data_IF_623395791129
#
_entry.id   IF_623395791129
#
_cell.length_a   1.000
_cell.length_b   1.000
_cell.length_c   1.000
_cell.angle_alpha   90.00
_cell.angle_beta   90.00
_cell.angle_gamma   90.00
#
_symmetry.space_group_name_H-M   'P 1'
#
loop_
_entity.id
_entity.type
_entity.pdbx_description
1 polymer ?
#
# COMPACT_ATOMS: atom_id res chain seq x y z
N UNK A 1 61.16 -38.95 40.22
CA UNK A 1 61.84 -38.05 39.13
C UNK A 1 61.07 -38.40 38.23
N UNK A 2 61.23 -39.54 37.21
CA UNK A 2 61.35 -39.83 35.99
C UNK A 2 59.88 -40.27 35.69
N UNK A 3 58.94 -41.04 37.06
CA UNK A 3 57.42 -41.30 36.94
C UNK A 3 56.58 -39.91 37.15
N UNK A 4 57.01 -38.74 37.88
CA UNK A 4 56.58 -37.36 38.05
C UNK A 4 56.50 -37.47 36.50
N UNK A 5 57.48 -36.63 36.08
CA UNK A 5 57.89 -36.41 34.19
C UNK A 5 57.16 -36.89 33.33
N UNK A 6 56.57 -38.18 33.40
CA UNK A 6 56.28 -39.49 32.93
C UNK A 6 54.54 -38.85 32.92
N UNK A 7 54.45 -38.69 34.06
CA UNK A 7 52.42 -37.82 34.29
C UNK A 7 52.59 -36.45 33.66
N UNK A 8 53.24 -36.07 33.84
CA UNK A 8 53.08 -34.66 33.76
C UNK A 8 52.73 -34.27 31.95
N UNK A 9 53.73 -35.53 31.62
CA UNK A 9 53.83 -36.08 29.60
C UNK A 9 52.73 -35.93 29.04
N UNK A 10 51.86 -37.09 30.46
CA UNK A 10 50.44 -37.81 29.96
C UNK A 10 49.48 -36.58 29.91
N UNK A 11 49.20 -35.85 31.24
CA UNK A 11 48.37 -35.01 31.19
C UNK A 11 48.50 -33.49 30.16
N UNK A 12 49.84 -33.50 29.70
CA UNK A 12 49.82 -32.61 28.64
C UNK A 12 49.34 -32.81 27.11
N UNK A 13 49.38 -33.98 27.13
CA UNK A 13 48.69 -34.77 25.89
C UNK A 13 47.54 -34.97 25.84
N UNK A 14 46.74 -35.13 26.87
CA UNK A 14 45.48 -34.86 27.56
C UNK A 14 45.09 -34.23 27.32
N UNK A 15 45.64 -32.50 27.40
CA UNK A 15 45.08 -31.15 27.61
C UNK A 15 45.38 -30.69 26.41
N UNK A 16 46.44 -31.21 25.16
CA UNK A 16 46.38 -31.45 23.75
C UNK A 16 45.38 -31.83 23.17
N UNK A 17 44.61 -32.88 23.52
CA UNK A 17 43.62 -33.27 22.72
C UNK A 17 41.97 -33.00 23.13
N UNK A 18 42.33 -32.10 24.12
CA UNK A 18 40.77 -31.83 24.34
C UNK A 18 40.91 -30.76 23.82
N UNK A 19 41.85 -29.94 23.67
CA UNK A 19 41.82 -28.64 22.58
C UNK A 19 41.84 -28.69 21.53
N UNK A 20 42.67 -29.58 20.80
CA UNK A 20 42.23 -30.65 19.67
C UNK A 20 40.45 -30.43 19.57
N UNK A 21 40.46 -31.31 20.23
CA UNK A 21 38.91 -31.64 19.76
C UNK A 21 37.93 -30.13 20.07
N UNK A 22 38.26 -29.18 21.31
CA UNK A 22 37.49 -27.96 20.70
C UNK A 22 37.46 -27.25 19.87
N UNK A 23 38.61 -27.28 19.08
CA UNK A 23 38.95 -26.37 18.13
C UNK A 23 38.27 -26.91 17.15
N UNK A 24 37.97 -28.21 17.18
CA UNK A 24 37.35 -29.06 15.29
C UNK A 24 36.25 -28.52 15.71
N UNK A 25 35.15 -28.56 16.81
CA UNK A 25 33.97 -28.10 17.38
C UNK A 25 33.61 -26.65 16.86
N UNK A 26 34.91 -25.66 17.42
CA UNK A 26 34.39 -24.73 17.56
C UNK A 26 34.60 -24.42 15.68
N UNK A 27 35.57 -25.08 14.74
CA UNK A 27 35.46 -24.83 13.03
C UNK A 27 34.06 -25.12 12.88
N UNK A 28 33.64 -26.28 13.42
CA UNK A 28 32.22 -26.77 13.16
C UNK A 28 31.23 -26.05 13.15
N UNK A 29 31.27 -25.13 14.35
CA UNK A 29 29.77 -24.27 14.57
C UNK A 29 29.85 -23.27 13.88
N UNK A 30 31.50 -22.58 13.78
CA UNK A 30 31.68 -21.23 12.67
C UNK A 30 30.93 -21.92 11.57
N UNK A 31 31.28 -22.33 10.58
CA UNK A 31 31.21 -23.19 9.24
C UNK A 31 29.40 -23.47 9.29
N UNK A 32 28.75 -23.74 10.19
CA UNK A 32 27.15 -23.61 10.37
C UNK A 32 27.01 -21.73 10.49
N UNK A 33 27.40 -21.74 11.39
CA UNK A 33 27.16 -19.85 11.16
C UNK A 33 27.43 -19.00 9.97
N UNK A 34 28.20 -19.68 9.26
CA UNK A 34 28.77 -18.63 8.03
C UNK A 34 27.71 -19.13 7.37
N UNK A 35 27.04 -20.64 7.28
CA UNK A 35 26.15 -21.10 6.30
C UNK A 35 24.73 -20.17 6.63
N UNK A 36 24.53 -19.51 7.67
CA UNK A 36 23.34 -19.04 8.35
C UNK A 36 23.26 -17.67 7.76
N UNK A 37 24.60 -17.05 8.30
CA UNK A 37 24.58 -15.72 7.66
C UNK A 37 24.49 -15.58 5.84
N UNK A 38 25.17 -16.51 5.35
CA UNK A 38 25.16 -16.77 3.77
C UNK A 38 23.67 -16.60 3.57
N UNK A 39 22.72 -17.30 4.11
CA UNK A 39 20.97 -17.60 3.94
C UNK A 39 20.53 -16.73 4.30
N UNK A 40 20.78 -15.49 5.25
CA UNK A 40 19.97 -14.47 5.89
C UNK A 40 20.36 -13.56 4.82
N UNK A 41 21.42 -13.28 4.62
CA UNK A 41 21.93 -12.36 3.79
C UNK A 41 21.74 -12.08 1.91
N UNK A 42 20.75 -13.59 2.09
CA UNK A 42 20.30 -13.89 0.66
C UNK A 42 18.97 -13.19 0.73
N UNK A 43 18.68 -13.98 2.13
CA UNK A 43 16.75 -13.62 2.08
C UNK A 43 16.25 -11.82 2.35
N UNK A 44 17.50 -11.43 3.03
CA UNK A 44 17.41 -9.53 2.97
C UNK A 44 17.63 -9.16 1.56
N UNK A 45 17.90 -9.49 0.97
CA UNK A 45 18.58 -8.79 -0.50
C UNK A 45 17.21 -9.37 -1.31
N UNK A 46 16.49 -10.84 -1.12
CA UNK A 46 15.09 -10.98 -1.63
C UNK A 46 14.49 -9.71 -1.14
N UNK A 47 14.29 -9.62 0.20
CA UNK A 47 12.96 -8.69 0.86
C UNK A 47 13.58 -7.02 0.65
N UNK A 48 14.68 -6.76 0.16
CA UNK A 48 14.90 -5.53 -0.37
C UNK A 48 14.46 -5.05 -1.56
N UNK A 49 14.56 -6.12 -2.63
CA UNK A 49 13.96 -5.93 -4.32
C UNK A 49 12.77 -6.23 -3.68
N UNK A 50 11.98 -6.78 -3.24
CA UNK A 50 10.51 -6.58 -2.69
C UNK A 50 10.21 -5.44 -1.91
N UNK A 51 10.43 -5.08 -1.40
CA UNK A 51 10.31 -3.69 -0.58
C UNK A 51 10.35 -2.33 -1.70
N UNK A 52 11.65 -2.80 -2.70
CA UNK A 52 11.74 -1.73 -4.05
C UNK A 52 10.55 -1.84 -4.63
N UNK A 53 10.49 -2.67 -5.21
CA UNK A 53 8.79 -3.18 -5.79
C UNK A 53 8.10 -2.44 -5.25
N UNK A 54 7.25 -2.76 -4.53
CA UNK A 54 5.99 -2.39 -3.39
C UNK A 54 6.42 -1.25 -3.57
N UNK A 55 7.20 0.35 -3.16
CA UNK A 55 7.28 1.22 -3.16
C UNK A 55 7.20 1.85 -4.37
N UNK A 56 7.54 1.51 -5.24
CA UNK A 56 7.32 1.82 -6.71
C UNK A 56 5.47 1.82 -6.57
N UNK A 57 5.27 0.68 -6.60
CA UNK A 57 3.60 -0.17 -6.82
C UNK A 57 2.71 1.48 -6.04
N UNK A 58 3.21 1.52 -4.75
CA UNK A 58 2.81 2.56 -4.06
C UNK A 58 2.66 3.98 -4.61
N UNK A 59 4.05 3.94 -4.94
CA UNK A 59 4.22 5.70 -5.41
C UNK A 59 3.06 5.34 -7.24
N UNK A 60 2.91 4.32 -8.03
CA UNK A 60 1.64 4.42 -8.95
C UNK A 60 0.42 4.42 -8.75
N UNK A 61 0.08 4.04 -7.49
CA UNK A 61 -1.42 4.09 -7.12
C UNK A 61 -1.29 4.94 -6.45
N UNK A 62 -0.54 5.98 -5.92
CA UNK A 62 -1.08 7.65 -5.49
C UNK A 62 -1.04 8.28 -6.43
N UNK A 63 -0.46 8.47 -7.71
CA UNK A 63 -0.07 8.78 -8.75
C UNK A 63 -1.59 8.78 -9.02
N UNK A 64 -2.04 7.25 -9.45
CA UNK A 64 -3.27 6.96 -10.00
C UNK A 64 -4.52 7.57 -9.32
N UNK A 65 -4.47 7.64 -7.94
CA UNK A 65 -5.51 8.02 -6.93
C UNK A 65 -5.52 9.78 -6.97
N UNK A 66 -4.60 10.38 -6.98
CA UNK A 66 -4.24 11.60 -7.65
C UNK A 66 -5.19 12.27 -8.36
N UNK A 67 -4.77 10.97 -9.85
CA UNK A 67 -5.51 11.47 -11.21
C UNK A 67 -7.06 11.39 -10.96
N UNK A 68 -7.65 9.98 -10.27
CA UNK A 68 -8.86 9.64 -9.47
C UNK A 68 -9.83 11.06 -8.95
N UNK A 69 -9.12 11.57 -7.93
CA UNK A 69 -9.72 12.43 -7.13
C UNK A 69 -10.28 13.66 -8.10
N UNK A 70 -9.25 14.20 -9.13
CA UNK A 70 -9.32 15.64 -9.57
C UNK A 70 -10.65 15.21 -10.80
N UNK A 71 -10.65 13.79 -11.42
CA UNK A 71 -11.69 13.65 -12.04
C UNK A 71 -13.02 13.22 -11.20
N UNK A 72 -13.40 12.96 -10.04
CA UNK A 72 -14.02 12.86 -9.25
C UNK A 72 -14.71 14.61 -8.75
N UNK A 73 -13.84 15.73 -8.15
CA UNK A 73 -13.84 16.90 -7.97
C UNK A 73 -14.70 17.42 -9.44
N UNK A 74 -14.21 17.37 -10.64
CA UNK A 74 -14.38 17.89 -12.26
C UNK A 74 -15.54 17.14 -11.99
N UNK A 75 -16.10 16.48 -11.93
CA UNK A 75 -17.32 15.72 -12.42
C UNK A 75 -18.78 15.85 -11.51
N UNK A 76 -18.23 15.99 -9.73
CA UNK A 76 -18.62 16.75 -9.08
C UNK A 76 -19.65 18.44 -9.32
N UNK A 77 -18.42 18.70 -10.08
CA UNK A 77 -18.61 20.25 -10.20
C UNK A 77 -19.48 20.17 -11.61
N UNK A 78 -19.92 19.03 -12.15
CA UNK A 78 -20.34 19.15 -13.80
C UNK A 78 -21.65 18.88 -13.14
N UNK A 79 -21.59 18.30 -12.23
CA UNK A 79 -23.26 17.85 -11.40
C UNK A 79 -23.88 18.67 -10.83
N UNK A 80 -22.99 19.24 -10.42
CA UNK A 80 -23.53 21.05 -9.48
C UNK A 80 -23.84 21.89 -10.75
N UNK A 81 -23.30 22.02 -11.48
CA UNK A 81 -23.67 22.78 -12.38
C UNK A 81 -25.13 22.46 -13.61
N UNK A 82 -24.79 20.95 -13.78
CA UNK A 82 -26.77 20.72 -14.70
C UNK A 82 -27.23 20.74 -13.35
N UNK A 83 -27.31 20.31 -12.53
CA UNK A 83 -28.37 20.54 -11.15
C UNK A 83 -29.08 21.81 -11.01
N UNK A 84 -28.09 22.53 -11.45
CA UNK A 84 -28.09 24.29 -11.28
C UNK A 84 -29.62 24.82 -12.49
N UNK A 85 -29.01 24.25 -13.77
CA UNK A 85 -29.44 24.15 -14.97
C UNK A 85 -31.02 23.49 -15.19
N UNK A 86 -31.01 21.95 -15.21
CA UNK A 86 -32.17 21.54 -14.24
C UNK A 86 -33.33 22.26 -14.08
N UNK A 87 -32.29 22.94 -12.42
CA UNK A 87 -33.38 23.63 -11.50
C UNK A 87 -34.15 24.51 -11.99
N UNK A 88 -33.54 25.49 -13.14
CA UNK A 88 -33.38 26.98 -14.09
C UNK A 88 -34.16 26.60 -15.02
N UNK A 89 -34.23 25.26 -15.88
CA UNK A 89 -35.85 24.61 -16.65
C UNK A 89 -36.90 24.26 -16.30
N UNK A 90 -37.08 23.75 -15.32
CA UNK A 90 -38.08 23.37 -14.14
C UNK A 90 -38.73 25.01 -13.74
N UNK A 91 -37.79 25.92 -13.17
CA UNK A 91 -38.68 26.95 -12.81
C UNK A 91 -39.38 27.78 -13.90
N UNK A 92 -38.65 27.84 -15.46
CA UNK A 92 -38.94 28.28 -16.64
C UNK A 92 -39.83 27.74 -17.17
N UNK A 93 -40.16 26.38 -16.96
CA UNK A 93 -41.26 25.52 -17.44
C UNK A 93 -42.74 25.67 -16.55
N UNK A 94 -42.44 26.23 -15.65
CA UNK A 94 -43.81 26.59 -14.33
C UNK A 94 -43.91 27.92 -14.92
N UNK A 95 -43.02 29.09 -15.12
CA UNK A 95 -44.11 29.99 -15.29
C UNK A 95 -44.60 30.07 -16.97
N UNK A 96 -44.13 29.02 -17.60
CA UNK A 96 -45.04 29.24 -19.06
C UNK A 96 -46.45 28.41 -18.78
N UNK A 97 -45.84 27.72 -18.15
CA UNK A 97 -47.44 26.74 -17.76
C UNK A 97 -48.49 27.76 -17.28
N UNK A 98 -48.19 28.62 -15.84
CA UNK A 98 -48.90 29.69 -15.40
C UNK A 98 -49.03 30.72 -16.12
N UNK A 99 -48.44 31.16 -17.45
CA UNK A 99 -48.55 31.96 -18.30
C UNK A 99 -50.00 31.46 -19.59
N UNK A 100 -49.74 30.31 -19.88
CA UNK A 100 -51.24 29.29 -20.53
C UNK A 100 -52.32 28.82 -19.73
N UNK A 101 -52.22 29.19 -18.34
CA UNK A 101 -53.38 28.69 -17.48
C UNK A 101 -54.08 30.17 -17.34
N UNK A 102 -53.18 31.27 -17.44
CA UNK A 102 -53.70 32.56 -17.11
C UNK A 102 -54.65 32.81 -18.54
N UNK A 103 -54.02 32.71 -19.52
CA UNK A 103 -54.55 32.77 -21.22
C UNK A 103 -56.02 31.72 -20.92
N UNK A 104 -55.69 30.84 -20.90
CA UNK A 104 -57.04 29.57 -20.92
C UNK A 104 -58.17 30.21 -19.81
N UNK A 105 -57.81 30.91 -19.10
CA UNK A 105 -58.94 31.69 -17.97
C UNK A 105 -59.79 32.75 -19.02
N UNK A 106 -58.68 33.68 -19.63
CA UNK A 106 -59.15 34.78 -20.27
C UNK A 106 -59.64 34.67 -21.44
N UNK A 107 -59.63 32.88 -22.00
CA UNK A 107 -60.12 32.80 -23.21
C UNK A 107 -61.51 32.32 -22.63
N UNK A 108 -61.50 31.41 -21.28
CA UNK A 108 -63.18 30.90 -20.98
C UNK A 108 -63.98 32.20 -20.46
N UNK A 109 -63.33 33.27 -20.08
CA UNK A 109 -64.23 34.69 -20.05
C UNK A 109 -64.60 35.25 -21.36
N UNK A 110 -64.04 35.10 -22.20
CA UNK A 110 -64.69 35.72 -23.37
C UNK A 110 -65.84 34.69 -24.12
N UNK A 111 -65.21 33.43 -23.88
CA UNK A 111 -66.51 32.70 -24.27
C UNK A 111 -67.77 33.01 -23.58
N UNK A 112 -67.87 32.54 -22.21
CA UNK A 112 -68.57 32.94 -21.44
C UNK A 112 -69.91 34.22 -21.64
N UNK A 113 -68.74 35.48 -22.08
CA UNK A 113 -69.79 36.94 -22.17
C UNK A 113 -70.20 36.76 -23.43
N UNK A 114 -69.51 36.24 -24.16
CA UNK A 114 -69.83 36.03 -25.53
C UNK A 114 -71.84 35.43 -25.99
#
# INVERSE_FOLDING_TARGET
MLKELGNEIIELFKEGEAKDTQISELQAELNVKINEIAIKDSLLAEKENAISTKDNTIANLQSELEIKIKEVEDKNRLLAEQNKEVARLQEQASLKLDEVKVIIEELKGLIVNA
#
